data_IF_591734861432
#
_entry.id   IF_591734861432
#
_cell.length_a   1.000
_cell.length_b   1.000
_cell.length_c   1.000
_cell.angle_alpha   90.00
_cell.angle_beta   90.00
_cell.angle_gamma   90.00
#
_symmetry.space_group_name_H-M   'P 1'
#
loop_
_entity.id
_entity.type
_entity.pdbx_description
1 polymer ?
#
# COMPACT_ATOMS: atom_id res chain seq x y z
N UNK A 1 -6.66 38.69 48.15
CA UNK A 1 -7.58 37.39 47.51
C UNK A 1 -7.65 37.58 46.41
N UNK A 2 -7.96 37.80 45.63
CA UNK A 2 -8.21 38.54 44.05
C UNK A 2 -6.85 37.60 43.00
N UNK A 3 -6.09 38.18 43.85
CA UNK A 3 -4.59 38.36 42.95
C UNK A 3 -4.39 36.73 42.88
N UNK A 4 -4.84 36.13 44.10
CA UNK A 4 -4.01 34.77 44.14
C UNK A 4 -5.27 33.80 43.26
N UNK A 5 -6.62 33.82 43.73
CA UNK A 5 -7.58 33.50 42.78
C UNK A 5 -7.04 33.40 41.30
N UNK A 6 -7.06 34.62 40.63
CA UNK A 6 -6.43 34.67 39.40
C UNK A 6 -5.14 33.89 39.03
N UNK A 7 -3.86 33.86 39.86
CA UNK A 7 -2.80 33.21 39.72
C UNK A 7 -3.46 31.72 39.32
N UNK A 8 -3.83 31.22 40.57
CA UNK A 8 -3.80 29.35 40.23
C UNK A 8 -5.18 29.33 38.67
N UNK A 9 -6.51 30.37 38.33
CA UNK A 9 -6.93 30.25 37.46
C UNK A 9 -5.93 30.00 35.96
N UNK A 10 -5.13 31.09 35.67
CA UNK A 10 -4.06 31.02 34.65
C UNK A 10 -3.19 29.86 34.85
N UNK A 11 -2.50 29.38 36.32
CA UNK A 11 -1.91 27.96 36.28
C UNK A 11 -2.56 26.38 35.32
N UNK A 12 -4.26 26.70 35.80
CA UNK A 12 -5.00 25.24 35.42
C UNK A 12 -5.58 25.53 33.96
N UNK A 13 -5.40 27.09 33.72
CA UNK A 13 -5.61 27.02 31.70
C UNK A 13 -4.66 26.50 31.44
N UNK A 14 -3.78 27.11 31.65
CA UNK A 14 -2.14 26.73 31.08
C UNK A 14 -1.98 24.96 31.01
N UNK A 15 -2.10 24.13 32.27
CA UNK A 15 -2.00 23.12 31.98
C UNK A 15 -2.81 22.34 31.00
N UNK A 16 -4.45 22.85 30.96
CA UNK A 16 -5.12 22.43 29.91
C UNK A 16 -4.94 22.57 28.36
N UNK A 17 -4.32 23.82 28.39
CA UNK A 17 -3.95 23.94 27.20
C UNK A 17 -2.73 23.15 26.48
N UNK A 18 -1.85 22.73 27.43
CA UNK A 18 -0.87 22.04 27.46
C UNK A 18 -1.09 20.65 26.88
N UNK A 19 -1.95 20.23 27.77
CA UNK A 19 -2.54 18.50 27.81
C UNK A 19 -2.96 18.49 26.06
N UNK A 20 -4.28 19.78 25.83
CA UNK A 20 -4.65 19.64 24.72
C UNK A 20 -3.80 19.47 23.53
N UNK A 21 -2.46 20.29 23.42
CA UNK A 21 -1.44 20.05 22.51
C UNK A 21 -0.58 18.98 22.66
N UNK A 22 -1.03 18.16 23.27
CA UNK A 22 -0.01 16.90 23.54
C UNK A 22 -0.47 15.72 23.00
N UNK A 23 -2.69 15.90 23.57
CA UNK A 23 -3.25 15.06 22.98
C UNK A 23 -3.51 15.12 20.76
N UNK A 24 -3.18 16.29 20.89
CA UNK A 24 -3.64 16.46 18.95
C UNK A 24 -2.20 15.49 18.22
N UNK A 25 -0.75 15.32 18.75
CA UNK A 25 -0.30 14.70 18.18
C UNK A 25 0.03 13.54 18.23
N UNK A 26 -0.92 12.81 18.89
CA UNK A 26 -1.06 11.20 19.03
C UNK A 26 -1.95 10.57 17.77
N UNK A 27 -2.64 11.29 17.22
CA UNK A 27 -3.35 10.76 16.02
C UNK A 27 -3.16 11.09 14.78
N UNK A 28 -1.27 10.98 14.86
CA UNK A 28 -0.64 10.88 13.36
C UNK A 28 -0.82 9.11 13.27
N UNK A 29 -1.59 8.49 12.45
CA UNK A 29 -1.89 7.53 12.17
C UNK A 29 -0.58 7.40 11.58
N UNK A 30 0.19 6.13 11.54
CA UNK A 30 1.56 5.55 10.53
C UNK A 30 0.91 5.34 9.13
N UNK A 31 1.81 5.66 8.38
CA UNK A 31 2.22 5.42 7.20
C UNK A 31 1.30 4.16 6.47
N UNK A 32 0.33 4.06 5.70
CA UNK A 32 0.05 2.69 5.40
C UNK A 32 0.83 2.24 4.37
N UNK A 33 1.28 0.70 4.65
CA UNK A 33 2.64 0.33 3.90
C UNK A 33 2.18 -0.73 3.13
N UNK A 34 2.48 -0.30 1.61
CA UNK A 34 2.16 -0.53 0.00
C UNK A 34 3.36 -1.56 -0.12
N UNK A 35 2.82 -2.74 -0.70
CA UNK A 35 4.24 -3.07 -1.16
C UNK A 35 3.41 -3.68 -2.92
N UNK A 36 4.52 -3.98 -3.53
CA UNK A 36 4.83 -3.99 -5.30
C UNK A 36 5.18 -5.00 -5.64
N UNK A 37 4.76 -5.90 -6.17
CA UNK A 37 5.72 -7.76 -6.50
C UNK A 37 5.69 -6.99 -7.96
N UNK A 38 7.44 -6.90 -8.94
CA UNK A 38 7.16 -6.66 -10.24
C UNK A 38 8.05 -7.44 -11.40
N UNK A 39 7.51 -8.78 -11.73
CA UNK A 39 7.88 -9.52 -12.69
C UNK A 39 9.60 -9.34 -13.17
N UNK A 40 9.76 -8.25 -13.65
CA UNK A 40 10.86 -7.34 -14.50
C UNK A 40 11.42 -6.19 -13.50
N UNK A 41 12.37 -6.09 -13.96
CA UNK A 41 12.94 -4.49 -13.48
C UNK A 41 12.38 -3.38 -14.55
N UNK A 42 11.65 -2.38 -14.05
CA UNK A 42 11.46 -1.31 -14.76
C UNK A 42 11.97 -0.64 -15.92
N UNK A 43 11.61 -1.01 -17.16
CA UNK A 43 12.40 -0.06 -17.71
C UNK A 43 12.24 1.44 -18.57
N UNK A 44 12.54 1.59 -19.71
CA UNK A 44 11.86 3.11 -20.02
C UNK A 44 10.15 2.30 -21.19
N UNK A 45 9.66 2.01 -21.12
CA UNK A 45 8.45 0.91 -21.24
C UNK A 45 8.15 -0.16 -21.04
N UNK A 46 6.51 -0.58 -21.31
CA UNK A 46 6.46 -1.92 -20.97
C UNK A 46 5.53 -2.10 -19.88
N UNK A 47 5.24 -3.28 -19.57
CA UNK A 47 4.55 -3.71 -18.49
C UNK A 47 4.30 -3.51 -17.45
N UNK A 48 6.09 -3.46 -16.82
CA UNK A 48 6.59 -3.29 -15.03
C UNK A 48 7.08 -1.87 -15.08
N UNK A 49 6.55 -0.99 -16.27
CA UNK A 49 7.19 0.32 -16.41
C UNK A 49 5.41 1.51 -15.98
N UNK A 50 4.43 0.56 -16.94
CA UNK A 50 2.92 1.40 -16.84
C UNK A 50 2.67 0.93 -15.01
N UNK A 51 2.85 0.12 -14.22
CA UNK A 51 2.96 -0.67 -12.50
C UNK A 51 3.83 0.45 -12.21
N UNK A 52 5.08 0.84 -12.77
CA UNK A 52 5.94 2.10 -11.67
C UNK A 52 5.33 3.40 -12.15
N UNK A 53 4.83 3.46 -12.89
CA UNK A 53 4.16 5.05 -13.29
C UNK A 53 2.76 5.30 -11.73
N UNK A 54 2.08 3.91 -12.08
CA UNK A 54 0.82 3.77 -11.66
C UNK A 54 1.69 3.86 -9.62
N UNK A 55 2.64 3.36 -9.16
CA UNK A 55 3.34 3.19 -8.07
C UNK A 55 3.64 5.06 -7.37
N UNK A 56 4.62 5.78 -8.79
CA UNK A 56 5.36 6.65 -8.32
C UNK A 56 3.69 8.12 -8.27
N UNK A 57 2.72 7.26 -8.99
CA UNK A 57 1.19 8.36 -8.35
C UNK A 57 0.95 8.57 -7.40
N UNK A 58 0.78 6.73 -6.66
CA UNK A 58 0.30 7.11 -5.25
C UNK A 58 1.26 7.67 -4.21
N UNK A 59 2.68 7.71 -4.72
CA UNK A 59 4.00 8.40 -3.85
C UNK A 59 3.43 9.75 -3.78
N UNK A 60 3.50 10.34 -5.37
CA UNK A 60 3.07 11.63 -5.25
C UNK A 60 1.54 12.53 -4.51
N UNK A 61 0.54 11.20 -4.86
CA UNK A 61 -0.70 11.84 -4.54
C UNK A 61 -0.71 11.55 -2.64
N UNK A 62 -0.32 10.53 -1.78
CA UNK A 62 -0.40 10.45 -0.72
C UNK A 62 1.11 10.52 0.10
N UNK A 63 2.07 11.41 -0.56
CA UNK A 63 3.30 11.65 0.28
C UNK A 63 3.37 10.98 1.53
N UNK A 64 3.53 10.96 2.51
CA UNK A 64 4.07 10.97 3.83
C UNK A 64 2.84 9.98 4.58
N UNK A 65 1.85 9.92 3.59
CA UNK A 65 0.79 8.66 3.79
C UNK A 65 1.04 7.13 3.88
N UNK A 66 1.57 7.27 3.12
CA UNK A 66 2.19 6.01 2.42
C UNK A 66 3.46 5.76 2.49
N UNK A 67 4.27 4.40 2.79
CA UNK A 67 5.39 3.84 2.59
C UNK A 67 5.29 2.72 1.58
N UNK A 68 5.97 2.91 0.24
CA UNK A 68 6.37 1.81 -0.55
C UNK A 68 7.23 0.68 -0.62
N UNK A 69 7.09 -0.17 -0.91
CA UNK A 69 8.05 -1.00 -0.91
C UNK A 69 7.81 -1.83 -2.06
N UNK A 70 9.22 -1.86 -2.76
CA UNK A 70 8.84 -2.65 -4.13
C UNK A 70 9.99 -3.99 -4.35
N UNK A 71 9.99 -4.91 -4.74
CA UNK A 71 10.50 -6.23 -5.34
C UNK A 71 10.23 -6.10 -6.89
N UNK A 72 11.37 -6.48 -7.25
CA UNK A 72 12.11 -6.40 -8.41
C UNK A 72 12.37 -7.88 -8.73
N UNK A 73 11.77 -8.05 -10.39
CA UNK A 73 12.76 -9.76 -10.91
C UNK A 73 12.24 -11.24 -10.18
N UNK A 74 10.85 -10.80 -10.07
CA UNK A 74 10.21 -11.84 -8.86
C UNK A 74 9.54 -13.09 -9.89
N UNK A 75 10.30 -14.42 -10.61
CA UNK A 75 9.71 -15.25 -10.99
C UNK A 75 8.27 -15.59 -10.59
N UNK A 76 7.38 -16.08 -11.47
CA UNK A 76 6.49 -16.69 -11.18
C UNK A 76 6.03 -18.02 -10.77
N UNK A 77 5.32 -18.37 -9.91
CA UNK A 77 5.61 -19.68 -9.36
C UNK A 77 6.07 -19.90 -7.65
N UNK A 78 6.81 -20.66 -7.24
CA UNK A 78 7.32 -20.58 -5.89
C UNK A 78 8.24 -19.44 -5.19
N UNK A 79 8.62 -19.08 -5.67
CA UNK A 79 9.43 -17.21 -5.68
C UNK A 79 8.20 -16.26 -5.13
N UNK A 80 6.97 -16.12 -6.47
CA UNK A 80 6.35 -15.67 -6.24
C UNK A 80 5.54 -15.44 -4.63
N UNK A 81 5.05 -16.62 -4.45
CA UNK A 81 4.51 -17.05 -2.96
C UNK A 81 5.51 -16.70 -1.76
N UNK A 82 6.92 -17.09 -2.04
CA UNK A 82 7.71 -16.36 -1.01
C UNK A 82 7.86 -14.79 -0.85
N UNK A 83 7.90 -14.14 -2.11
CA UNK A 83 7.98 -13.01 -1.99
C UNK A 83 6.94 -12.01 -1.46
N UNK A 84 5.83 -12.07 -1.61
CA UNK A 84 4.15 -11.69 -1.60
C UNK A 84 3.69 -12.30 0.32
N UNK A 85 4.41 -13.33 0.71
CA UNK A 85 4.34 -13.82 2.44
C UNK A 85 5.62 -12.79 2.73
N UNK A 86 6.62 -12.63 2.17
CA UNK A 86 7.41 -11.87 3.14
C UNK A 86 6.86 -10.30 3.05
N UNK A 87 6.68 -9.95 2.32
CA UNK A 87 5.75 -8.35 1.84
C UNK A 87 4.55 -8.34 3.56
N UNK A 88 4.01 -9.46 3.33
CA UNK A 88 2.76 -8.87 4.44
C UNK A 88 3.40 -9.43 5.66
N UNK A 89 4.25 -10.76 5.92
CA UNK A 89 5.48 -10.54 7.27
C UNK A 89 5.37 -9.04 7.71
N UNK A 90 6.32 -8.30 6.77
CA UNK A 90 6.80 -6.93 6.92
C UNK A 90 5.79 -6.02 7.21
N UNK A 91 5.06 -6.53 7.61
CA UNK A 91 3.22 -5.34 7.75
C UNK A 91 3.18 -4.50 6.61
N UNK A 92 2.57 -5.08 5.39
CA UNK A 92 2.66 -4.29 4.21
C UNK A 92 1.13 -4.70 4.24
N UNK A 93 -0.02 -3.75 4.79
CA UNK A 93 -1.13 -3.88 4.58
C UNK A 93 -2.31 -3.82 3.18
N UNK A 94 -1.61 -3.58 2.16
CA UNK A 94 -1.80 -3.32 0.65
C UNK A 94 -0.71 -3.90 -0.16
N UNK A 95 -1.08 -5.21 -0.99
CA UNK A 95 0.36 -5.55 -1.60
C UNK A 95 -0.25 -5.89 -2.97
N UNK A 96 0.29 -5.57 -3.97
CA UNK A 96 -0.42 -5.26 -5.57
C UNK A 96 1.17 -6.27 -6.31
N UNK A 97 0.15 -7.26 -6.60
CA UNK A 97 0.36 -8.27 -7.59
C UNK A 97 0.66 -8.38 -9.07
N UNK A 98 1.22 -8.16 -9.86
CA UNK A 98 1.79 -6.75 -11.31
C UNK A 98 1.75 -8.48 -12.45
N UNK A 99 1.47 -9.46 -11.98
CA UNK A 99 1.34 -10.19 -13.04
C UNK A 99 0.53 -11.51 -13.46
N UNK A 100 0.14 -12.06 -14.22
CA UNK A 100 -0.33 -12.93 -14.06
C UNK A 100 -0.62 -14.60 -13.65
N UNK A 101 0.72 -15.00 -13.36
CA UNK A 101 1.05 -16.10 -12.68
C UNK A 101 1.11 -15.95 -11.15
N UNK A 102 1.23 -14.67 -10.81
CA UNK A 102 0.76 -14.54 -9.15
C UNK A 102 -0.19 -14.82 -9.01
N UNK A 103 -1.50 -15.21 -9.65
CA UNK A 103 -2.40 -15.36 -8.93
C UNK A 103 -2.51 -16.72 -8.24
N UNK A 104 -2.49 -17.42 -8.28
CA UNK A 104 -2.39 -19.07 -7.52
C UNK A 104 -1.42 -18.69 -6.03
N UNK A 105 -0.71 -17.88 -6.53
CA UNK A 105 0.63 -17.59 -5.31
C UNK A 105 0.20 -16.25 -4.29
N UNK A 106 -1.02 -15.02 -4.77
CA UNK A 106 -1.27 -14.47 -4.39
C UNK A 106 -2.46 -15.23 -3.55
N UNK A 107 -3.51 -15.59 -3.80
CA UNK A 107 -4.46 -16.57 -3.07
C UNK A 107 -4.30 -17.34 -1.60
N UNK A 108 -2.92 -17.84 -1.95
CA UNK A 108 -2.10 -18.75 -1.40
C UNK A 108 -2.05 -17.86 -0.03
N UNK A 109 -1.16 -16.70 -0.30
CA UNK A 109 -0.75 -16.14 0.85
C UNK A 109 -2.17 -15.41 1.05
N UNK A 110 -3.08 -15.19 0.92
CA UNK A 110 -4.23 -14.38 1.25
C UNK A 110 -4.70 -15.33 2.32
N UNK A 111 -4.82 -16.91 2.23
CA UNK A 111 -5.53 -16.85 3.01
C UNK A 111 -5.10 -17.17 4.38
N UNK A 112 -3.40 -16.96 4.74
CA UNK A 112 -2.37 -17.11 5.54
C UNK A 112 -2.42 -15.42 6.32
N UNK A 113 -2.86 -14.63 5.45
CA UNK A 113 -2.82 -13.10 5.82
C UNK A 113 -4.31 -12.62 5.40
N UNK A 114 -5.59 -12.88 6.68
CA UNK A 114 -6.69 -12.38 6.06
C UNK A 114 -7.15 -10.79 6.09
N UNK A 115 -5.88 -10.29 6.89
CA UNK A 115 -5.97 -8.59 7.68
C UNK A 115 -5.30 -7.79 6.07
N UNK A 116 -4.63 -8.43 5.20
CA UNK A 116 -3.82 -8.09 4.18
C UNK A 116 -4.59 -8.06 3.21
N UNK A 117 -5.08 -6.76 2.15
CA UNK A 117 -5.38 -6.60 1.04
C UNK A 117 -4.55 -6.93 -0.26
N UNK A 118 -4.79 -7.74 -0.86
CA UNK A 118 -4.15 -7.64 -2.07
C UNK A 118 -5.06 -7.63 -3.41
N UNK A 119 -4.30 -6.82 -4.57
CA UNK A 119 -4.54 -6.13 -5.44
C UNK A 119 -3.80 -6.96 -6.51
N UNK A 120 -4.50 -7.76 -7.25
CA UNK A 120 -3.95 -9.09 -8.51
C UNK A 120 -4.49 -8.53 -9.59
N UNK A 121 -3.24 -7.96 -10.15
CA UNK A 121 -3.73 -7.40 -11.73
C UNK A 121 -3.41 -8.98 -13.03
N UNK A 122 -4.40 -8.36 -14.30
CA UNK A 122 -4.68 -9.40 -14.81
C UNK A 122 -5.14 -10.60 -14.79
N UNK A 123 -5.71 -11.05 -13.07
CA UNK A 123 -6.29 -12.28 -12.81
C UNK A 123 -7.80 -12.20 -12.75
N UNK A 124 -8.29 -13.62 -12.74
CA UNK A 124 -9.66 -13.44 -12.69
C UNK A 124 -10.36 -13.95 -11.44
N UNK A 125 -9.45 -14.80 -10.29
CA UNK A 125 -9.88 -15.06 -9.31
C UNK A 125 -9.91 -14.19 -8.30
N UNK A 126 -10.73 -14.15 -7.10
CA UNK A 126 -11.12 -13.64 -6.17
C UNK A 126 -11.76 -14.10 -4.54
N UNK A 127 -10.64 -13.28 -3.74
CA UNK A 127 -11.43 -13.92 -2.42
C UNK A 127 -11.47 -12.51 -1.92
N UNK A 128 -12.08 -12.64 -0.26
CA UNK A 128 -12.59 -11.93 0.77
C UNK A 128 -11.57 -10.79 0.58
N UNK A 129 -10.17 -11.06 0.26
CA UNK A 129 -9.15 -10.01 0.59
C UNK A 129 -8.35 -9.58 -0.81
N UNK A 130 -8.59 -10.35 -1.64
CA UNK A 130 -8.05 -10.64 -2.76
C UNK A 130 -8.99 -9.56 -3.75
N UNK A 131 -8.78 -8.68 -4.41
CA UNK A 131 -9.72 -8.28 -5.34
C UNK A 131 -8.24 -8.51 -7.05
N UNK A 132 -9.57 -8.34 -7.96
CA UNK A 132 -8.57 -8.32 -9.23
C UNK A 132 -8.70 -6.89 -10.19
N UNK A 133 -7.44 -6.70 -10.73
CA UNK A 133 -7.89 -5.38 -11.69
C UNK A 133 -7.81 -5.85 -13.22
N UNK A 134 -8.33 -5.57 -14.41
CA UNK A 134 -7.60 -6.07 -15.64
C UNK A 134 -7.62 -4.74 -17.03
N UNK A 135 -7.16 -5.08 -17.95
CA UNK A 135 -7.15 -4.23 -18.81
C UNK A 135 -7.53 -4.52 -19.61
N UNK A 136 -7.78 -3.61 -20.61
CA UNK A 136 -8.72 -3.85 -22.07
C UNK A 136 -7.41 -4.09 -23.37
N UNK A 137 -6.76 -5.37 -23.13
CA UNK A 137 -5.59 -5.57 -23.83
C UNK A 137 -6.59 -5.45 -25.57
N UNK A 138 -7.40 -5.92 -25.61
CA UNK A 138 -7.81 -6.09 -27.29
C UNK A 138 -7.79 -4.71 -27.63
N UNK A 139 -8.08 -4.14 -27.01
CA UNK A 139 -8.13 -2.54 -27.60
C UNK A 139 -6.73 -2.23 -28.60
N UNK A 140 -5.91 -2.43 -27.53
CA UNK A 140 -4.19 -2.43 -27.89
C UNK A 140 -3.68 -3.12 -29.31
N UNK A 141 -4.23 -4.49 -29.08
CA UNK A 141 -3.88 -5.16 -30.30
C UNK A 141 -4.69 -4.98 -31.37
N UNK A 142 -5.99 -4.63 -31.43
CA UNK A 142 -6.56 -4.28 -32.12
C UNK A 142 -5.61 -3.07 -33.57
N UNK A 143 -5.24 -2.07 -32.66
CA UNK A 143 -4.37 -1.21 -33.62
C UNK A 143 -3.25 -1.74 -34.16
N UNK A 144 -2.66 -2.72 -33.40
CA UNK A 144 -1.38 -3.62 -34.11
C UNK A 144 -1.48 -4.35 -35.20
N UNK A 145 -3.02 -4.65 -35.12
CA UNK A 145 -3.59 -5.82 -36.08
C UNK A 145 -3.76 -5.21 -37.19
N UNK A 146 -4.23 -4.00 -37.30
CA UNK A 146 -4.41 -2.66 -38.25
C UNK A 146 -3.32 -2.39 -39.24
#
# INVERSE_FOLDING_TARGET
>A
MIKFCMRIFSLIAFSISVLFFVISSAFAGSPTKVGFVYLTTPGDHGWTYAHELGKQMVEKRFGKDVKVSVVENVPEGPDATRVIRELAKQGNEIIFTTSFGYMEPTLKVAKEFPNVKFEHITGYKRSKNVATGNIRFYEGRYIQGV
#
